data_IF_559185491370
#
_entry.id   IF_559185491370
#
_cell.length_a   1.000
_cell.length_b   1.000
_cell.length_c   1.000
_cell.angle_alpha   90.00
_cell.angle_beta   90.00
_cell.angle_gamma   90.00
#
_symmetry.space_group_name_H-M   'P 1'
#
loop_
_entity.id
_entity.type
_entity.pdbx_description
1 polymer ?
#
# COMPACT_ATOMS: atom_id res chain seq x y z
N UNK A 1 21.43 -15.29 0.48
CA UNK A 1 20.87 -14.27 0.04
C UNK A 1 19.68 -14.17 0.36
N UNK A 2 19.46 -13.07 1.19
CA UNK A 2 18.34 -12.56 1.65
C UNK A 2 17.55 -11.64 0.41
N UNK A 3 16.34 -12.16 0.54
CA UNK A 3 15.36 -11.34 -0.56
C UNK A 3 15.10 -9.93 0.21
N UNK A 4 15.83 -9.21 0.05
CA UNK A 4 15.55 -7.70 0.10
C UNK A 4 14.64 -7.30 -1.07
N UNK A 5 13.70 -7.63 -1.59
CA UNK A 5 13.02 -7.22 -2.70
C UNK A 5 12.51 -5.64 -2.26
N UNK A 6 13.40 -4.73 -3.61
CA UNK A 6 13.83 -3.42 -3.07
C UNK A 6 11.96 -2.67 -3.14
N UNK A 7 11.54 -2.55 -2.23
CA UNK A 7 10.72 -1.26 -1.65
C UNK A 7 10.90 -0.25 -2.31
N UNK A 8 11.00 0.15 -3.65
CA UNK A 8 11.78 1.28 -4.49
C UNK A 8 10.78 2.86 -4.07
N UNK A 9 9.78 2.86 -3.62
CA UNK A 9 8.96 3.77 -3.10
C UNK A 9 8.55 3.95 -2.07
N UNK A 10 7.59 4.72 -1.53
CA UNK A 10 7.01 5.56 -0.26
C UNK A 10 5.68 6.30 -0.67
N UNK A 11 4.68 6.45 -0.38
CA UNK A 11 3.71 7.45 -1.05
C UNK A 11 3.00 7.45 0.10
N UNK A 12 1.85 8.75 0.14
CA UNK A 12 1.14 8.83 0.99
C UNK A 12 1.31 8.00 2.47
N UNK A 13 0.11 7.99 3.66
CA UNK A 13 0.18 7.84 4.79
C UNK A 13 -1.22 8.41 5.38
N UNK A 14 -1.78 7.53 6.63
CA UNK A 14 -2.61 8.47 7.83
C UNK A 14 -2.39 7.70 9.01
N UNK A 15 -3.34 8.07 10.01
CA UNK A 15 -3.34 7.46 11.19
C UNK A 15 -4.52 6.07 11.08
N UNK A 16 -4.99 5.45 11.39
CA UNK A 16 -5.65 4.51 11.73
C UNK A 16 -6.07 3.85 12.85
N UNK A 17 -7.25 3.88 13.41
CA UNK A 17 -7.60 3.67 14.62
C UNK A 17 -7.62 2.34 14.91
N UNK A 18 -7.69 1.79 16.49
CA UNK A 18 -8.13 -0.09 16.61
C UNK A 18 -8.92 -0.22 15.78
N UNK A 19 -8.99 -1.65 15.21
CA UNK A 19 -10.01 -2.35 14.32
C UNK A 19 -10.65 -2.05 13.32
N UNK A 20 -9.82 -0.24 13.05
CA UNK A 20 -10.47 0.47 11.51
C UNK A 20 -9.67 -0.58 10.17
N UNK A 21 -10.68 -0.10 9.45
CA UNK A 21 -9.85 -0.46 7.84
C UNK A 21 -10.40 0.65 6.89
N UNK A 22 -8.90 0.84 5.97
CA UNK A 22 -9.24 2.20 4.81
C UNK A 22 -8.81 1.62 3.95
N UNK A 23 -9.77 2.50 3.02
CA UNK A 23 -9.22 2.01 1.33
C UNK A 23 -8.00 3.00 1.04
N UNK A 24 -7.78 3.12 0.38
CA UNK A 24 -6.60 4.03 -0.30
C UNK A 24 -6.67 3.64 -1.67
N UNK A 25 -6.28 4.42 -2.44
CA UNK A 25 -6.68 4.82 -4.36
C UNK A 25 -5.12 5.37 -4.72
N UNK A 26 -4.70 4.63 -5.61
CA UNK A 26 -3.38 4.94 -6.11
C UNK A 26 -3.27 5.19 -8.14
N UNK A 27 -3.05 5.63 -8.15
CA UNK A 27 -3.35 5.86 -9.63
C UNK A 27 -1.09 6.11 -10.08
N UNK A 28 -1.03 5.06 -10.98
CA UNK A 28 0.00 4.66 -12.17
C UNK A 28 -0.04 4.52 -13.38
N UNK A 29 0.86 5.03 -14.00
CA UNK A 29 0.34 4.85 -16.01
C UNK A 29 0.86 6.12 -16.42
N UNK A 30 1.17 5.75 -17.87
CA UNK A 30 2.22 6.09 -18.29
C UNK A 30 3.03 5.26 -19.46
N UNK A 31 2.92 5.55 -20.67
CA UNK A 31 3.51 4.67 -21.99
C UNK A 31 4.24 3.49 -21.64
N UNK A 32 3.63 2.18 -21.57
CA UNK A 32 4.17 1.10 -21.30
C UNK A 32 4.35 0.50 -19.55
N UNK A 33 4.39 1.18 -18.43
CA UNK A 33 4.28 1.00 -17.10
C UNK A 33 3.24 0.33 -16.69
N UNK A 34 3.90 -0.82 -16.39
CA UNK A 34 3.38 -2.31 -15.65
C UNK A 34 2.64 -1.97 -13.99
N UNK A 35 3.13 -0.96 -13.76
CA UNK A 35 2.68 -0.55 -12.02
C UNK A 35 3.33 -1.43 -11.29
N UNK A 36 3.30 -1.31 -9.78
CA UNK A 36 4.01 -1.68 -8.18
C UNK A 36 3.61 -3.23 -8.38
N UNK A 37 4.07 -4.15 -8.52
CA UNK A 37 3.56 -5.61 -8.20
C UNK A 37 3.54 -5.81 -6.89
N UNK A 38 3.83 -4.93 -5.80
CA UNK A 38 3.74 -4.83 -4.07
C UNK A 38 3.26 -3.56 -3.98
N UNK A 39 2.33 -3.49 -2.84
CA UNK A 39 1.88 -2.10 -2.09
C UNK A 39 1.56 -2.68 -0.55
N UNK A 40 1.80 -2.18 0.10
CA UNK A 40 2.02 -2.53 2.01
C UNK A 40 1.77 -1.15 2.32
N UNK A 41 1.10 -1.27 3.17
CA UNK A 41 1.10 -0.49 4.54
C UNK A 41 1.84 -0.77 5.38
N UNK A 42 2.67 0.03 5.75
CA UNK A 42 4.36 -0.06 6.87
C UNK A 42 3.79 0.94 8.17
N UNK A 43 3.98 0.00 9.22
CA UNK A 43 3.81 0.84 10.53
C UNK A 43 5.02 1.96 10.84
N UNK A 44 4.62 2.94 11.51
CA UNK A 44 5.55 4.18 11.81
C UNK A 44 5.70 4.38 12.88
N UNK A 45 4.54 3.63 14.02
CA UNK A 45 5.05 3.77 15.50
C UNK A 45 5.36 2.43 15.46
N UNK A 46 6.55 2.08 16.44
CA UNK A 46 6.90 0.73 17.02
C UNK A 46 5.62 0.06 18.17
N UNK A 47 5.41 -1.38 17.01
CA UNK A 47 4.05 -2.18 17.35
C UNK A 47 2.51 -2.15 17.19
N UNK A 48 2.83 -1.31 15.43
CA UNK A 48 1.80 -1.59 14.70
C UNK A 48 1.75 -2.45 14.21
N UNK A 49 0.54 -2.87 14.53
CA UNK A 49 -0.06 -4.57 13.76
C UNK A 49 -1.20 -4.27 12.67
N UNK A 50 -0.64 -4.17 11.52
CA UNK A 50 -1.89 -3.73 9.80
C UNK A 50 -1.11 -5.13 9.00
N UNK A 51 -2.61 -5.01 8.72
CA UNK A 51 -2.57 -5.70 7.37
C UNK A 51 -3.28 -5.08 6.03
N UNK A 52 -2.85 -5.15 5.26
CA UNK A 52 -2.76 -5.18 3.09
C UNK A 52 -3.90 -6.55 3.30
N UNK A 53 -4.94 -6.32 2.83
CA UNK A 53 -5.83 -7.86 2.62
C UNK A 53 -6.56 -7.15 0.93
N UNK A 54 -6.13 -6.20 0.16
CA UNK A 54 -6.25 -6.20 -1.12
C UNK A 54 -5.95 -5.40 -1.75
N UNK A 55 -5.55 -5.80 -3.16
CA UNK A 55 -5.17 -4.95 -4.03
C UNK A 55 -5.65 -5.22 -5.57
N UNK A 56 -6.24 -4.44 -5.58
CA UNK A 56 -7.27 -4.70 -6.87
C UNK A 56 -6.95 -3.53 -8.23
N UNK A 57 -6.27 -4.29 -9.34
CA UNK A 57 -5.83 -3.66 -10.59
C UNK A 57 -6.80 -3.29 -11.24
N UNK A 58 -7.28 -1.85 -11.60
CA UNK A 58 -8.25 -1.59 -13.15
C UNK A 58 -7.35 -0.76 -13.87
N UNK A 59 -7.19 -1.29 -15.16
CA UNK A 59 -6.94 -0.47 -16.39
C UNK A 59 -8.14 0.24 -16.52
N UNK A 60 -7.76 1.45 -16.85
CA UNK A 60 -8.84 2.54 -17.21
C UNK A 60 -8.03 2.61 -18.44
N UNK A 61 -9.24 2.82 -19.81
CA UNK A 61 -9.07 3.42 -21.29
C UNK A 61 -8.14 4.21 -21.61
N UNK A 62 -7.75 4.77 -20.70
CA UNK A 62 -6.16 5.56 -20.80
C UNK A 62 -4.98 5.07 -20.76
N UNK A 63 -4.82 3.72 -20.78
CA UNK A 63 -4.20 2.99 -20.65
C UNK A 63 -3.00 3.55 -19.00
N UNK A 64 -3.90 4.04 -18.00
CA UNK A 64 -3.43 4.27 -16.78
C UNK A 64 -4.10 3.18 -15.65
N UNK A 65 -2.76 2.73 -15.20
CA UNK A 65 -3.63 1.51 -14.30
C UNK A 65 -3.66 1.94 -12.63
N UNK A 66 -4.47 1.36 -12.10
CA UNK A 66 -5.36 2.04 -10.70
C UNK A 66 -5.52 1.21 -9.50
N UNK A 67 -4.81 1.24 -8.44
CA UNK A 67 -5.01 0.29 -7.66
C UNK A 67 -5.52 0.98 -6.32
N UNK A 68 -6.57 0.03 -5.70
CA UNK A 68 -7.60 0.15 -4.72
C UNK A 68 -7.15 -0.95 -3.53
N UNK A 69 -6.15 -0.07 -2.30
CA UNK A 69 -5.50 -1.05 -1.49
C UNK A 69 -6.36 -0.31 -0.04
N UNK A 70 -6.22 -1.86 0.66
CA UNK A 70 -7.18 -1.61 1.95
C UNK A 70 -5.94 -1.86 3.07
N UNK A 71 -6.06 -0.80 4.03
CA UNK A 71 -5.28 -1.65 5.15
C UNK A 71 -6.32 -1.50 6.54
N UNK A 72 -6.12 -2.30 7.09
CA UNK A 72 -6.44 -2.49 8.36
C UNK A 72 -5.54 -2.90 9.61
N UNK A 73 -5.77 -2.05 11.12
CA UNK A 73 -5.53 -2.42 12.43
C UNK A 73 -6.06 -3.40 13.26
N UNK A 74 -4.87 -4.45 13.26
CA UNK A 74 -5.55 -5.32 13.94
C UNK A 74 -4.94 -5.38 15.04
N UNK A 75 -4.27 -4.35 15.45
CA UNK A 75 -3.88 -4.22 17.38
C UNK A 75 -4.23 -3.18 17.89
N UNK A 76 -4.23 -2.74 19.25
CA UNK A 76 -4.76 -2.41 19.87
C UNK A 76 -4.65 -0.92 20.09
N UNK A 77 -3.79 -0.51 19.64
CA UNK A 77 -3.91 0.69 19.26
C UNK A 77 -3.30 1.70 17.83
N UNK A 78 -3.99 3.00 18.10
CA UNK A 78 -4.13 3.93 16.88
C UNK A 78 -2.32 3.62 16.29
N UNK A 79 -2.60 3.37 15.01
CA UNK A 79 -0.74 3.37 14.28
C UNK A 79 -0.73 4.64 13.07
N UNK A 80 -0.16 5.12 12.83
CA UNK A 80 0.31 5.93 11.78
C UNK A 80 1.28 5.23 11.27
N UNK A 81 1.22 5.20 10.05
CA UNK A 81 1.62 4.32 8.61
C UNK A 81 1.66 5.18 7.12
N UNK A 82 2.48 4.41 6.33
CA UNK A 82 3.34 4.94 5.28
C UNK A 82 2.87 4.29 4.45
N UNK A 83 2.34 4.27 2.75
CA UNK A 83 2.41 3.18 2.37
C UNK A 83 3.79 3.04 1.29
N UNK A 84 4.05 1.86 1.00
CA UNK A 84 5.12 1.17 0.09
C UNK A 84 5.00 0.41 -0.89
N UNK A 85 5.94 0.63 -1.89
CA UNK A 85 5.52 -1.04 -2.87
C UNK A 85 6.89 -0.70 -3.64
N UNK A 86 6.93 -1.64 -4.35
CA UNK A 86 8.05 -1.60 -5.20
C UNK A 86 7.83 -2.61 -6.88
N UNK A 87 8.77 -2.95 -7.54
CA UNK A 87 8.48 -3.52 -8.66
C UNK A 87 9.85 -4.90 -8.42
N UNK A 88 9.45 -6.49 -8.67
CA UNK A 88 10.47 -7.37 -8.48
C UNK A 88 11.46 -7.30 -9.62
#
# INVERSE_FOLDING_TARGET
MSEENSMAWTSGGGTIAPGATQDWGFYWGGNGDVGPQLIQARPLNPNGLLYTIEIAEVLDGNHYLSYRARVRNAGPLTVTFQWRGGSV
#
